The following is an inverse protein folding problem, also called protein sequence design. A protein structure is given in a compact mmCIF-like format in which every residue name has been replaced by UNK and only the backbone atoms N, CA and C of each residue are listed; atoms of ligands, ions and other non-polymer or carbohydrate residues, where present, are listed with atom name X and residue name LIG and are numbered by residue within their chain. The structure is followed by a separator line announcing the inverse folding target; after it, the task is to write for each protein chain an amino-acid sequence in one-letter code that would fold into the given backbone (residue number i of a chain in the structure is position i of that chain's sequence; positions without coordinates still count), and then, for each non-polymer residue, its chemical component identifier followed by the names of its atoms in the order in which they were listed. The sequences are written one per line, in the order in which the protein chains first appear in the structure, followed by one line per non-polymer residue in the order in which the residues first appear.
data_IF_664141293395
#
_entry.id   IF_664141293395
#
_cell.length_a   1.000
_cell.length_b   1.000
_cell.length_c   1.000
_cell.angle_alpha   90.00
_cell.angle_beta   90.00
_cell.angle_gamma   90.00
#
_symmetry.space_group_name_H-M   'P 1'
#
loop_
_entity.id
_entity.type
_entity.pdbx_description
1 polymer ?
#
# COMPACT_ATOMS: atom_id res chain seq x y z
N UNK A 1 -5.38 -6.17 4.45
CA UNK A 1 -3.90 -5.99 4.36
C UNK A 1 -3.40 -5.88 5.59
N UNK A 2 -2.57 -6.05 5.68
CA UNK A 2 -1.20 -5.61 7.00
C UNK A 2 -0.29 -4.22 6.62
N UNK A 3 -0.77 -3.76 5.53
CA UNK A 3 0.34 -2.98 5.17
C UNK A 3 0.48 -1.85 5.85
N UNK A 4 1.45 -1.21 6.29
CA UNK A 4 1.46 0.33 6.92
C UNK A 4 1.17 1.45 6.54
N UNK A 5 1.04 1.45 4.74
CA UNK A 5 0.46 2.57 3.64
C UNK A 5 -0.99 2.75 4.42
N UNK A 6 -1.59 1.45 3.31
CA UNK A 6 -3.00 0.96 3.28
C UNK A 6 -3.54 1.10 4.86
N UNK A 7 -2.99 0.99 5.67
CA UNK A 7 -3.34 1.26 7.89
C UNK A 7 -3.37 2.38 7.67
N UNK A 8 -2.56 3.45 6.79
CA UNK A 8 -2.59 4.92 7.49
C UNK A 8 -3.40 5.52 6.56
N UNK A 9 -3.53 4.96 5.18
CA UNK A 9 -4.59 6.14 4.12
C UNK A 9 -5.75 5.20 4.98
N UNK A 10 -6.42 4.16 5.25
CA UNK A 10 -7.57 3.81 5.85
C UNK A 10 -7.90 4.49 6.99
N UNK A 11 -7.11 4.65 7.95
CA UNK A 11 -6.91 4.93 9.68
C UNK A 11 -7.24 6.89 9.09
N UNK A 12 -6.62 7.46 8.24
CA UNK A 12 -6.89 8.94 8.17
C UNK A 12 -8.48 9.13 7.60
N UNK A 13 -8.49 8.13 6.62
CA UNK A 13 -10.20 8.62 5.80
C UNK A 13 -11.38 8.13 7.11
N UNK A 14 -11.19 7.22 7.78
CA UNK A 14 -11.81 6.80 8.82
C UNK A 14 -11.99 7.43 10.22
N UNK A 15 -10.43 8.50 10.34
CA UNK A 15 -11.03 9.58 11.34
C UNK A 15 -11.55 10.87 10.68
N UNK A 16 -11.47 11.07 9.73
CA UNK A 16 -12.28 12.02 8.90
C UNK A 16 -14.16 11.67 9.08
N UNK A 17 -14.01 10.36 8.41
CA UNK A 17 -15.87 9.66 8.62
C UNK A 17 -16.30 9.70 9.96
N UNK A 18 -15.77 9.44 11.12
CA UNK A 18 -15.68 9.76 12.54
C UNK A 18 -16.22 11.52 13.01
N UNK A 19 -15.44 11.92 12.07
CA UNK A 19 -15.63 13.24 12.29
C UNK A 19 -17.21 14.22 11.82
N UNK A 20 -17.58 12.90 10.41
CA UNK A 20 -18.43 13.45 9.92
C UNK A 20 -19.87 12.69 10.87
N UNK A 21 -19.83 11.87 11.65
CA UNK A 21 -20.44 11.09 12.38
C UNK A 21 -20.62 9.56 11.78
N UNK A 22 -20.00 9.71 10.82
CA UNK A 22 -20.16 7.60 10.38
C UNK A 22 -19.63 6.99 10.96
N UNK A 23 -20.26 5.85 11.34
CA UNK A 23 -19.48 4.01 11.81
C UNK A 23 -18.32 3.92 10.45
N UNK A 24 -17.68 3.23 11.35
CA UNK A 24 -16.60 2.36 10.37
C UNK A 24 -16.35 1.15 10.69
N UNK A 25 -16.48 0.21 9.77
CA UNK A 25 -15.29 -1.17 10.33
C UNK A 25 -14.33 -1.38 9.03
N UNK A 26 -13.50 -1.95 9.57
CA UNK A 26 -11.53 -2.36 9.03
C UNK A 26 -11.74 -3.97 8.97
N UNK A 27 -11.67 -4.44 8.08
CA UNK A 27 -11.37 -5.94 8.24
C UNK A 27 -9.95 -6.54 7.06
N UNK A 28 -9.35 -7.20 8.01
CA UNK A 28 -8.10 -7.36 7.37
C UNK A 28 -8.23 -8.44 6.02
N UNK A 29 -8.16 -8.32 5.41
CA UNK A 29 -8.17 -9.24 4.46
C UNK A 29 -7.15 -9.35 3.40
N UNK A 30 -6.98 -9.92 2.36
CA UNK A 30 -5.72 -10.80 1.69
C UNK A 30 -6.09 -9.79 -0.08
N UNK A 31 -5.36 -9.20 -0.77
CA UNK A 31 -6.23 -9.11 -2.06
C UNK A 31 -6.97 -9.77 -2.96
N UNK A 32 -6.56 -10.91 -2.80
CA UNK A 32 -8.34 -11.98 -3.82
C UNK A 32 -9.31 -11.79 -3.18
N UNK A 33 -9.29 -11.49 -1.34
CA UNK A 33 -10.24 -11.65 -0.90
C UNK A 33 -10.84 -10.34 -0.46
N UNK A 34 -10.25 -9.06 -0.47
CA UNK A 34 -10.81 -8.03 -0.55
C UNK A 34 -11.74 -7.74 -1.63
N UNK A 35 -11.18 -8.20 -3.17
CA UNK A 35 -11.62 -8.21 -4.21
C UNK A 35 -13.10 -8.84 -4.06
N UNK A 36 -13.15 -10.12 -3.92
CA UNK A 36 -14.23 -11.07 -4.02
C UNK A 36 -15.37 -10.66 -3.02
N UNK A 37 -14.89 -10.23 -1.74
CA UNK A 37 -15.60 -9.32 -0.58
C UNK A 37 -16.41 -8.15 -1.64
N UNK A 38 -15.81 -7.41 -2.00
CA UNK A 38 -16.63 -5.73 -2.85
C UNK A 38 -17.43 -6.71 -3.61
N UNK A 39 -17.07 -7.77 -4.51
CA UNK A 39 -17.99 -8.31 -5.49
C UNK A 39 -19.26 -8.66 -4.98
N UNK A 40 -19.13 -9.23 -3.73
CA UNK A 40 -20.53 -9.69 -3.06
C UNK A 40 -21.00 -8.89 -2.19
N UNK A 41 -20.18 -7.63 -1.58
CA UNK A 41 -21.19 -6.80 -1.46
C UNK A 41 -20.56 -6.12 0.10
N UNK A 42 -20.27 -7.22 0.82
CA UNK A 42 -19.23 -7.10 1.86
C UNK A 42 -18.34 -6.57 2.10
N UNK A 43 -17.55 -5.54 1.37
CA UNK A 43 -16.72 -4.18 1.39
C UNK A 43 -17.00 -2.89 0.44
N UNK A 44 -17.35 -1.99 1.18
CA UNK A 44 -17.44 -1.04 0.61
C UNK A 44 -17.07 -0.30 -0.28
N UNK A 45 -15.07 -0.06 0.58
CA UNK A 45 -14.47 1.02 -0.05
C UNK A 45 -12.52 0.34 0.07
N UNK A 46 -11.55 0.15 -0.71
CA UNK A 46 -10.68 -0.07 -0.67
C UNK A 46 -9.54 0.81 -1.62
N UNK A 47 -8.97 1.15 -0.59
CA UNK A 47 -7.92 2.99 -1.15
C UNK A 47 -6.53 2.00 -1.41
N UNK A 48 -5.93 0.86 -1.35
CA UNK A 48 -4.80 0.16 -1.83
C UNK A 48 -4.60 -0.43 -3.26
N UNK A 49 -5.46 -0.14 -4.23
CA UNK A 49 -5.11 -0.53 -5.30
C UNK A 49 -4.44 -0.12 -6.14
N UNK A 50 -2.92 -1.05 -5.98
CA UNK A 50 -1.53 -0.50 -6.56
C UNK A 50 -1.68 -0.95 -8.04
N UNK A 51 -1.73 -0.19 -8.77
CA UNK A 51 -1.47 -0.52 -10.54
C UNK A 51 -0.01 -0.12 -10.87
N UNK A 52 0.46 -1.03 -11.74
CA UNK A 52 0.14 -1.75 -13.01
C UNK A 52 -0.13 -3.47 -11.89
N UNK A 53 0.47 -3.59 -10.88
CA UNK A 53 0.81 -5.45 -10.45
C UNK A 53 -0.38 -5.68 -10.22
N UNK A 54 -1.39 -4.86 -9.40
CA UNK A 54 -2.85 -5.37 -9.26
C UNK A 54 -3.82 -6.03 -10.74
N UNK A 55 -3.24 -5.20 -11.64
CA UNK A 55 -4.09 -5.66 -13.08
C UNK A 55 -4.92 -7.25 -13.10
N UNK A 56 -3.77 -7.77 -12.32
CA UNK A 56 -4.09 -9.07 -12.63
C UNK A 56 -5.22 -9.83 -11.50
N UNK A 57 -5.86 -8.63 -10.75
CA UNK A 57 -6.25 -9.09 -9.37
C UNK A 57 -7.75 -8.39 -9.67
N UNK A 58 -7.61 -7.16 -10.43
CA UNK A 58 -8.75 -6.51 -10.64
C UNK A 58 -9.64 -6.52 -12.44
N UNK A 59 -9.15 -6.81 -13.09
CA UNK A 59 -9.51 -6.77 -13.96
C UNK A 59 -11.34 -7.65 -14.20
N UNK A 60 -11.15 -8.91 -13.74
CA UNK A 60 -12.26 -9.69 -14.05
C UNK A 60 -13.37 -8.36 -13.61
N UNK A 61 -13.01 -7.94 -12.14
CA UNK A 61 -14.08 -7.19 -11.01
C UNK A 61 -14.28 -5.94 -12.06
N UNK A 62 -13.65 -5.41 -12.57
CA UNK A 62 -13.98 -3.94 -13.62
C UNK A 62 -14.87 -4.62 -14.68
N UNK A 63 -14.56 -5.25 -15.46
CA UNK A 63 -14.92 -6.13 -16.25
C UNK A 63 -16.29 -6.42 -16.77
N UNK A 64 -16.63 -6.72 -15.24
CA UNK A 64 -18.02 -7.46 -15.08
C UNK A 64 -18.83 -6.69 -14.10
N UNK A 65 -18.10 -5.07 -13.91
CA UNK A 65 -18.33 -4.16 -12.92
C UNK A 65 -18.97 -4.04 -11.83
N UNK A 66 -18.87 -5.46 -11.19
CA UNK A 66 -19.09 -5.82 -9.89
C UNK A 66 -17.83 -4.68 -8.98
N UNK A 67 -17.25 -4.14 -8.94
CA UNK A 67 -15.76 -3.13 -8.70
C UNK A 67 -15.92 -1.93 -9.57
N UNK A 68 -15.76 -0.80 -8.71
CA UNK A 68 -15.94 0.13 -9.73
C UNK A 68 -14.58 1.05 -9.16
N UNK A 69 -13.83 1.94 -10.06
CA UNK A 69 -12.74 2.82 -9.76
C UNK A 69 -13.01 4.03 -9.85
N UNK A 70 -13.16 4.47 -8.65
CA UNK A 70 -13.19 5.99 -8.62
C UNK A 70 -12.36 7.46 -8.74
N UNK A 71 -11.15 6.91 -8.52
CA UNK A 71 -10.04 8.00 -8.65
C UNK A 71 -8.52 7.62 -8.42
N UNK A 72 -7.37 7.93 -9.02
CA UNK A 72 -6.06 7.70 -8.02
C UNK A 72 -5.92 8.46 -6.81
N UNK A 73 -5.92 8.34 -6.19
CA UNK A 73 -5.32 8.03 -4.82
C UNK A 73 -4.07 8.73 -4.68
N UNK A 74 -2.91 8.27 -5.07
CA UNK A 74 -1.95 8.76 -4.91
C UNK A 74 -0.85 8.29 -6.07
N UNK A 75 0.07 8.98 -6.51
CA UNK A 75 0.76 9.38 -7.81
C UNK A 75 2.33 9.10 -7.11
N UNK A 76 3.46 8.78 -8.01
CA UNK A 76 4.45 8.59 -7.41
C UNK A 76 5.83 7.70 -6.65
N UNK A 77 4.47 6.68 -6.73
CA UNK A 77 5.18 5.38 -5.89
C UNK A 77 5.72 4.46 -6.63
N UNK A 78 6.60 3.82 -6.00
CA UNK A 78 7.39 2.82 -6.39
C UNK A 78 7.43 1.29 -6.11
N UNK A 79 7.28 0.04 -6.57
CA UNK A 79 7.10 -1.11 -6.13
C UNK A 79 7.96 -1.90 -6.83
N UNK A 80 8.83 -2.70 -6.78
CA UNK A 80 9.82 -3.93 -7.23
C UNK A 80 10.43 -4.58 -6.24
N UNK A 81 11.72 -5.21 -6.72
CA UNK A 81 12.78 -6.22 -6.09
C UNK A 81 13.52 -5.09 -5.45
N UNK A 82 14.38 -5.29 -4.74
CA UNK A 82 15.61 -4.36 -3.59
C UNK A 82 16.50 -5.06 -3.04
N UNK A 83 17.51 -4.61 -2.71
CA UNK A 83 18.53 -5.42 -1.67
C UNK A 83 19.04 -4.33 -1.02
N UNK A 84 20.27 -4.23 0.18
CA UNK A 84 21.03 -3.63 0.69
C UNK A 84 21.90 -3.04 -0.24
N UNK A 85 22.19 -1.79 0.23
CA UNK A 85 22.83 -1.39 -0.90
C UNK A 85 24.43 -1.92 -0.75
N UNK A 86 25.08 -2.74 0.36
CA UNK A 86 26.41 -3.47 0.01
C UNK A 86 25.95 -4.10 -1.04
N UNK A 87 25.20 -5.17 -0.97
CA UNK A 87 24.65 -6.08 -2.19
C UNK A 87 24.84 -4.87 -3.56
N UNK A 88 23.95 -4.50 -3.63
CA UNK A 88 23.88 -3.28 -4.77
C UNK A 88 25.35 -2.99 -5.51
N UNK A 89 25.89 -2.47 -4.37
CA UNK A 89 27.37 -2.38 -4.51
C UNK A 89 28.41 -3.04 -4.70
N UNK A 90 28.49 -4.53 -4.39
CA UNK A 90 28.77 -5.93 -4.67
C UNK A 90 28.62 -5.99 -6.46
N UNK A 91 27.69 -5.99 -7.05
CA UNK A 91 27.76 -5.88 -8.23
C UNK A 91 26.45 -6.52 -8.77
N UNK A 92 25.03 -6.46 -7.90
CA UNK A 92 23.88 -6.77 -7.92
C UNK A 92 23.03 -5.70 -8.41
N UNK A 93 22.77 -5.13 -9.19
CA UNK A 93 22.05 -3.89 -10.13
C UNK A 93 21.05 -4.46 -10.98
N UNK A 94 20.77 -5.39 -11.20
CA UNK A 94 19.28 -5.82 -11.85
C UNK A 94 18.58 -7.13 -11.68
N UNK A 95 17.43 -7.42 -11.88
CA UNK A 95 17.23 -8.89 -11.75
C UNK A 95 17.70 -9.89 -12.26
N UNK A 96 18.32 -9.78 -13.48
CA UNK A 96 19.12 -10.58 -14.12
C UNK A 96 20.38 -11.23 -13.20
N UNK A 97 21.09 -10.29 -12.14
CA UNK A 97 21.86 -10.36 -11.41
C UNK A 97 21.74 -11.31 -10.53
N UNK A 98 20.23 -11.37 -9.98
CA UNK A 98 20.35 -11.97 -8.67
C UNK A 98 20.83 -13.52 -8.71
N UNK A 99 20.73 -14.77 -9.90
CA UNK A 99 20.82 -15.84 -10.60
C UNK A 99 22.77 -15.49 -10.32
N UNK A 100 22.83 -14.69 -10.63
CA UNK A 100 24.46 -15.13 -10.39
C UNK A 100 25.45 -15.21 -9.20
N UNK A 101 24.92 -14.70 -7.94
CA UNK A 101 24.99 -15.12 -6.83
C UNK A 101 24.07 -15.76 -5.60
N UNK A 102 23.43 -16.59 -6.15
CA UNK A 102 22.03 -17.24 -5.76
C UNK A 102 22.55 -18.19 -4.72
N UNK A 103 23.82 -19.04 -4.68
CA UNK A 103 24.25 -19.29 -3.36
C UNK A 103 24.29 -18.34 -1.95
N UNK A 104 24.47 -16.99 -2.43
CA UNK A 104 24.49 -15.94 -0.99
C UNK A 104 23.07 -15.53 -0.87
N UNK A 105 22.12 -15.22 -1.71
CA UNK A 105 20.95 -15.54 -1.55
C UNK A 105 20.22 -17.10 -0.90
N UNK A 106 21.40 -17.92 -0.82
CA UNK A 106 20.39 -19.24 -0.54
C UNK A 106 19.25 -19.50 -1.20
N UNK A 107 19.18 -19.00 -2.70
CA UNK A 107 18.06 -19.17 -3.26
C UNK A 107 16.94 -18.82 -2.94
N UNK A 108 16.62 -17.45 -2.67
CA UNK A 108 15.27 -17.02 -2.00
C UNK A 108 15.48 -15.77 -1.80
N UNK A 109 13.75 -15.43 -2.45
CA UNK A 109 13.60 -13.71 -2.44
C UNK A 109 12.02 -13.60 -1.50
N UNK A 110 12.74 -12.97 -0.69
CA UNK A 110 11.42 -12.36 0.40
C UNK A 110 10.28 -11.52 0.14
N UNK A 111 9.17 -12.50 -0.09
CA UNK A 111 7.88 -11.33 -0.26
C UNK A 111 7.05 -11.19 1.15
N UNK A 112 5.93 -10.85 1.01
CA UNK A 112 4.98 -10.05 2.40
C UNK A 112 4.39 -11.24 2.43
N UNK A 113 2.77 -10.99 2.64
CA UNK A 113 1.56 -12.01 2.54
C UNK A 113 1.31 -13.00 1.93
N UNK A 114 1.09 -14.47 1.77
CA UNK A 114 0.16 -15.14 1.03
C UNK A 114 -1.07 -14.42 0.10
N UNK A 115 -0.82 -14.27 -1.52
CA UNK A 115 -2.12 -13.31 -1.98
C UNK A 115 -1.47 -11.97 -2.58
N UNK A 116 -0.27 -11.49 -1.69
CA UNK A 116 0.02 -10.04 -2.53
C UNK A 116 0.36 -9.96 -3.81
N UNK A 117 0.56 -9.30 -5.02
CA UNK A 117 0.50 -8.98 -6.21
C UNK A 117 2.54 -8.95 -6.52
N UNK A 118 2.81 -8.57 -5.96
CA UNK A 118 4.23 -8.67 -5.78
C UNK A 118 4.89 -10.29 -5.91
N UNK A 119 4.00 -10.92 -4.72
CA UNK A 119 4.81 -12.57 -4.22
C UNK A 119 4.12 -13.39 -5.39
N UNK A 120 3.08 -12.68 -6.20
CA UNK A 120 2.39 -13.31 -7.30
C UNK A 120 3.28 -13.28 -8.62
N UNK A 121 4.05 -12.13 -8.68
CA UNK A 121 5.04 -11.66 -9.68
C UNK A 121 5.98 -12.51 -9.90
N UNK A 122 6.62 -12.26 -8.66
CA UNK A 122 7.96 -13.60 -7.93
C UNK A 122 7.72 -14.62 -8.04
N UNK A 123 6.36 -15.05 -7.71
CA UNK A 123 6.70 -16.94 -7.90
C UNK A 123 6.11 -17.25 -9.81
N UNK A 124 5.50 -15.83 -10.46
CA UNK A 124 5.42 -16.41 -12.10
C UNK A 124 6.98 -16.33 -12.73
N UNK A 125 7.78 -15.36 -12.02
CA UNK A 125 8.63 -15.18 -12.30
C UNK A 125 9.82 -16.36 -12.41
N UNK A 126 9.69 -17.28 -11.34
CA UNK A 126 10.29 -18.50 -10.94
C UNK A 126 9.36 -19.58 -11.87
N UNK A 127 8.10 -20.01 -12.08
CA UNK A 127 7.39 -20.83 -12.63
C UNK A 127 8.16 -20.67 -14.24
N UNK A 128 8.06 -19.62 -14.75
CA UNK A 128 8.48 -19.50 -15.86
C UNK A 128 9.80 -19.37 -16.44
N UNK A 129 10.84 -19.12 -15.03
CA UNK A 129 12.57 -19.65 -15.30
C UNK A 129 12.54 -17.73 -15.54
N UNK A 130 11.96 -16.99 -15.83
CA UNK A 130 12.54 -15.78 -15.91
C UNK A 130 13.52 -15.39 -15.09
N UNK A 131 14.62 -14.73 -15.96
CA UNK A 131 15.78 -14.01 -15.30
C UNK A 131 16.95 -15.49 -14.92
N UNK A 132 15.97 -16.37 -15.25
CA UNK A 132 16.88 -17.99 -14.77
C UNK A 132 16.79 -17.95 -13.21
N UNK A 133 15.50 -17.87 -12.41
CA UNK A 133 15.22 -18.22 -11.18
C UNK A 133 14.29 -19.40 -10.89
N UNK A 134 14.31 -20.23 -11.62
CA UNK A 134 13.18 -21.29 -11.86
C UNK A 134 14.22 -22.50 -10.14
N UNK A 135 15.34 -22.31 -10.17
CA UNK A 135 15.78 -22.98 -8.34
C UNK A 135 15.51 -22.29 -7.30
N UNK A 136 14.76 -20.69 -7.06
CA UNK A 136 14.98 -19.78 -6.36
C UNK A 136 13.12 -20.03 -6.09
N UNK A 137 13.51 -19.67 -4.09
CA UNK A 137 12.12 -20.26 -3.75
C UNK A 137 11.35 -18.34 -3.32
N UNK A 138 10.00 -18.88 -3.22
CA UNK A 138 9.69 -17.16 -2.54
C UNK A 138 9.09 -17.81 -0.78
N UNK A 139 9.83 -16.68 -0.32
CA UNK A 139 9.84 -17.14 0.91
C UNK A 139 8.41 -15.87 1.45
N UNK A 140 7.56 -16.52 1.54
CA UNK A 140 5.66 -15.76 2.39
C UNK A 140 6.08 -15.48 3.77
N UNK A 141 5.81 -14.21 4.24
CA UNK A 141 5.43 -13.77 5.73
C UNK A 141 4.05 -13.00 5.50
N UNK A 142 4.74 -11.76 5.89
CA UNK A 142 3.89 -9.96 5.69
C UNK A 142 4.94 -8.98 5.99
N UNK A 143 4.62 -8.19 5.58
CA UNK A 143 5.56 -6.52 5.71
C UNK A 143 6.16 -6.79 6.76
N UNK A 144 5.64 -6.87 8.03
CA UNK A 144 6.74 -6.86 9.14
C UNK A 144 7.43 -8.16 9.09
N UNK A 145 6.77 -9.31 8.62
CA UNK A 145 7.98 -10.30 8.75
C UNK A 145 9.29 -10.37 7.92
N UNK A 146 8.79 -10.05 6.51
CA UNK A 146 9.88 -9.45 5.43
C UNK A 146 10.92 -7.99 5.80
N UNK A 147 10.45 -6.90 6.92
CA UNK A 147 11.25 -6.01 7.57
C UNK A 147 11.63 -6.71 8.44
N UNK A 148 11.49 -7.35 9.44
CA UNK A 148 12.25 -8.37 10.51
C UNK A 148 13.53 -8.98 10.26
N UNK A 149 12.82 -9.72 8.54
CA UNK A 149 14.06 -10.14 8.06
C UNK A 149 15.20 -9.59 7.32
N UNK A 150 15.24 -8.42 6.65
CA UNK A 150 15.48 -7.48 6.01
C UNK A 150 16.91 -6.88 6.99
N UNK A 151 16.33 -6.54 8.03
CA UNK A 151 16.60 -5.76 9.09
C UNK A 151 17.75 -6.59 9.78
N UNK A 152 17.63 -7.77 9.67
CA UNK A 152 18.35 -9.59 10.26
C UNK A 152 19.27 -9.74 9.74
N UNK A 153 19.09 -9.59 8.39
CA UNK A 153 20.30 -10.12 7.21
C UNK A 153 21.71 -8.47 7.38
N UNK A 154 21.02 -7.09 7.29
CA UNK A 154 21.53 -6.65 7.54
C UNK A 154 22.61 -6.46 8.29
N UNK A 155 22.18 -6.77 9.56
CA UNK A 155 22.97 -6.28 10.97
C UNK A 155 23.61 -7.37 10.90
N UNK A 156 23.71 -8.92 10.20
CA UNK A 156 24.53 -9.89 9.91
C UNK A 156 25.57 -9.51 8.55
N UNK A 157 25.06 -8.75 7.94
CA UNK A 157 25.73 -8.70 6.86
C UNK A 157 25.28 -9.44 5.32
N UNK A 158 24.15 -10.48 5.96
CA UNK A 158 23.82 -11.01 4.47
C UNK A 158 23.12 -11.23 3.38
N UNK A 159 23.13 -11.34 2.72
CA UNK A 159 22.81 -10.98 1.22
C UNK A 159 21.04 -11.46 0.91
N UNK A 160 20.12 -10.89 0.55
CA UNK A 160 18.94 -10.49 0.61
C UNK A 160 18.78 -10.13 -0.54
N UNK A 161 17.44 -10.44 -1.30
CA UNK A 161 16.67 -9.58 -2.35
C UNK A 161 15.30 -9.65 -1.91
N UNK A 162 14.38 -8.98 -1.70
CA UNK A 162 13.14 -8.74 -1.12
C UNK A 162 12.39 -7.62 -1.85
N UNK A 163 10.78 -7.61 -1.55
CA UNK A 163 10.04 -6.74 -2.54
C UNK A 163 10.29 -5.27 -1.24
N UNK A 164 10.78 -4.07 -2.30
CA UNK A 164 10.43 -2.81 -1.61
C UNK A 164 9.63 -1.60 -2.28
N UNK A 165 9.31 -0.61 -1.99
CA UNK A 165 8.52 -0.06 -2.19
C UNK A 165 8.57 1.66 -1.75
N UNK A 166 8.26 2.53 -2.49
CA UNK A 166 7.67 3.68 -1.55
C UNK A 166 6.25 4.58 -2.13
N UNK A 167 5.77 5.20 -1.09
CA UNK A 167 6.33 5.62 0.40
C UNK A 167 6.69 4.07 1.35
N UNK A 168 7.69 4.42 1.97
CA UNK A 168 7.64 3.60 3.31
C UNK A 168 8.61 3.87 3.97
N UNK A 169 8.97 3.58 5.22
CA UNK A 169 10.03 4.10 6.24
C UNK A 169 11.22 2.98 6.04
N UNK A 170 11.32 2.17 5.20
CA UNK A 170 12.45 1.19 4.63
C UNK A 170 13.58 2.16 4.09
N UNK A 171 13.05 3.16 3.69
CA UNK A 171 13.49 3.69 2.58
C UNK A 171 14.94 5.04 2.63
N UNK A 172 14.51 5.00 4.78
CA UNK A 172 15.00 6.09 5.09
C UNK A 172 15.73 5.28 6.12
N UNK A 173 15.19 4.13 6.76
CA UNK A 173 15.69 3.34 8.08
C UNK A 173 16.85 1.94 7.23
N UNK A 174 16.66 1.85 6.11
CA UNK A 174 17.62 0.91 5.39
C UNK A 174 18.50 1.39 3.88
N UNK A 175 19.81 1.46 4.57
CA UNK A 175 20.27 2.10 2.85
C UNK A 175 20.06 0.87 1.98
N UNK A 176 19.57 0.71 0.95
CA UNK A 176 18.82 -0.20 0.07
C UNK A 176 18.86 0.32 -1.45
N UNK A 177 19.14 -0.47 -2.45
CA UNK A 177 19.02 -0.20 -3.71
C UNK A 177 17.85 -0.65 -4.28
N UNK A 178 16.61 -0.11 -5.30
CA UNK A 178 15.82 -0.95 -6.27
C UNK A 178 16.79 -1.53 -7.55
N UNK A 179 16.60 -2.67 -7.90
CA UNK A 179 17.04 -3.47 -9.17
C UNK A 179 16.24 -2.91 -10.53
N UNK A 180 16.91 -2.79 -11.47
CA UNK A 180 16.64 -2.46 -12.61
C UNK A 180 16.50 -3.79 -13.32
N UNK A 181 15.69 -3.72 -14.57
CA UNK A 181 14.75 -4.69 -15.66
C UNK A 181 13.98 -5.47 -15.40
N UNK A 182 13.37 -5.07 -13.76
CA UNK A 182 11.99 -6.15 -13.72
C UNK A 182 10.93 -5.26 -14.51
N UNK A 183 10.35 -4.30 -15.87
CA UNK A 183 9.85 -3.67 -16.28
C UNK A 183 8.72 -4.53 -17.01
N UNK A 184 8.74 -5.64 -17.18
CA UNK A 184 7.89 -6.44 -18.02
C UNK A 184 6.92 -7.46 -16.63
N UNK A 185 7.69 -6.58 -15.06
CA UNK A 185 6.66 -7.91 -14.56
C UNK A 185 6.12 -7.21 -13.06
N UNK A 186 7.10 -5.98 -13.10
CA UNK A 186 6.42 -4.77 -11.88
C UNK A 186 6.29 -3.30 -12.23
N UNK A 187 6.79 -3.29 -13.50
CA UNK A 187 6.72 -1.87 -14.19
C UNK A 187 7.85 -1.31 -14.61
N UNK A 188 7.74 -0.47 -15.59
CA UNK A 188 9.15 0.75 -15.69
C UNK A 188 9.58 1.35 -14.95
N UNK A 189 10.66 2.21 -14.75
CA UNK A 189 11.00 2.88 -13.80
C UNK A 189 11.44 2.14 -12.79
N UNK A 190 11.99 1.65 -12.28
CA UNK A 190 11.59 0.98 -10.61
C UNK A 190 10.00 0.40 -10.32
N UNK A 191 9.37 0.32 -11.31
CA UNK A 191 8.25 -0.41 -11.11
C UNK A 191 7.22 1.10 -10.67
N UNK A 192 7.32 1.87 -11.22
CA UNK A 192 6.42 2.99 -10.73
C UNK A 192 5.15 2.94 -11.13
N UNK A 193 4.70 3.30 -9.57
CA UNK A 193 3.02 2.75 -9.13
C UNK A 193 2.31 4.47 -9.29
N UNK A 194 0.77 3.68 -9.02
CA UNK A 194 -0.22 4.49 -8.67
C UNK A 194 -1.10 3.96 -8.16
N UNK A 195 -1.18 4.39 -6.96
CA UNK A 195 -2.61 3.80 -5.95
C UNK A 195 -4.06 4.56 -6.15
N UNK A 196 -5.13 4.23 -6.24
CA UNK A 196 -6.68 3.88 -7.10
C UNK A 196 -7.67 3.55 -5.66
N UNK A 197 -8.62 4.19 -5.48
CA UNK A 197 -9.29 4.12 -4.06
C UNK A 197 -10.52 3.34 -5.72
N UNK A 198 -10.75 1.97 -5.19
CA UNK A 198 -11.79 1.64 -5.73
C UNK A 198 -13.24 1.30 -4.16
N UNK A 199 -14.13 0.90 -5.04
CA UNK A 199 -15.46 0.82 -4.17
C UNK A 199 -16.63 -0.26 -5.09
N UNK A 200 -17.13 -1.04 -4.06
CA UNK A 200 -18.25 -2.15 -4.99
C UNK A 200 -19.46 -1.29 -5.86
N UNK A 201 -20.02 -2.48 -6.91
CA UNK A 201 -20.90 -1.70 -7.45
C UNK A 201 -22.12 -1.12 -6.61
N UNK A 202 -22.15 0.20 -7.47
CA UNK A 202 -23.16 1.26 -7.14
C UNK A 202 -23.27 1.85 -5.96
N UNK A 203 -22.06 1.75 -4.92
CA UNK A 203 -21.93 2.86 -3.77
C UNK A 203 -21.50 4.13 -3.97
N UNK A 204 -21.02 4.73 -4.85
CA UNK A 204 -20.57 6.23 -5.15
C UNK A 204 -22.46 6.70 -5.65
N UNK A 205 -23.30 6.09 -5.89
CA UNK A 205 -24.83 6.09 -6.21
C UNK A 205 -25.56 6.11 -4.63
N UNK A 206 -25.30 5.12 -4.01
CA UNK A 206 -26.13 4.41 -3.18
C UNK A 206 -25.78 5.77 -1.76
N UNK A 207 -24.68 5.78 -1.60
CA UNK A 207 -23.86 6.52 -0.32
C UNK A 207 -23.65 8.28 -1.24
N UNK A 208 -24.14 8.85 -1.84
CA UNK A 208 -23.25 10.31 -2.60
C UNK A 208 -22.57 11.51 -1.83
N UNK A 209 -22.74 11.33 -0.39
CA UNK A 209 -22.09 12.15 0.11
C UNK A 209 -20.81 11.41 0.45
N UNK A 210 -20.55 10.27 0.50
CA UNK A 210 -18.89 9.33 0.86
C UNK A 210 -18.53 9.49 -0.55
N UNK A 211 -19.61 9.00 -1.61
CA UNK A 211 -19.24 9.24 -3.18
C UNK A 211 -18.48 10.69 -3.00
N UNK A 212 -18.70 11.39 -2.63
CA UNK A 212 -17.81 12.85 -2.91
C UNK A 212 -16.64 12.86 -2.08
N UNK A 213 -16.65 13.00 -1.35
CA UNK A 213 -15.41 12.03 -0.35
C UNK A 213 -14.23 11.22 -0.88
N UNK A 214 -14.37 10.56 -1.52
CA UNK A 214 -13.58 9.19 -2.08
C UNK A 214 -13.38 10.25 -3.17
N UNK A 215 -13.89 10.86 -4.19
CA UNK A 215 -13.78 11.54 -5.41
C UNK A 215 -12.91 12.45 -5.01
N UNK A 216 -12.82 13.18 -3.58
CA UNK A 216 -11.61 14.41 -3.65
C UNK A 216 -10.67 14.04 -2.94
N UNK A 217 -11.00 13.11 -2.43
CA UNK A 217 -9.93 11.89 -1.37
C UNK A 217 -8.47 11.79 -2.26
N UNK A 218 -7.11 12.05 -1.77
CA UNK A 218 -6.21 11.93 -2.45
C UNK A 218 -5.19 12.32 -1.32
N UNK A 219 -4.29 11.24 -1.03
CA UNK A 219 -2.93 11.05 -0.72
C UNK A 219 -1.26 12.10 -1.11
N UNK A 220 -0.33 12.01 -0.20
CA UNK A 220 0.82 12.40 -0.90
C UNK A 220 1.70 11.39 -0.17
N UNK A 221 2.73 11.46 -1.06
CA UNK A 221 4.17 10.40 -0.52
C UNK A 221 4.51 11.32 1.15
N UNK A 222 4.10 12.42 0.89
CA UNK A 222 4.90 13.28 2.48
C UNK A 222 4.17 12.73 3.91
N UNK A 223 2.80 12.56 2.95
CA UNK A 223 1.44 12.90 3.89
C UNK A 223 1.47 10.93 4.72
N UNK A 224 1.56 9.78 4.04
CA UNK A 224 1.97 8.47 4.09
C UNK A 224 2.96 8.21 4.87
N UNK A 225 4.51 8.66 4.56
CA UNK A 225 5.31 8.81 4.97
C UNK A 225 5.57 9.06 6.44
N UNK A 226 5.10 9.68 7.04
CA UNK A 226 4.71 10.84 8.13
C UNK A 226 4.09 9.84 8.91
N UNK A 227 2.55 9.59 8.08
CA UNK A 227 1.74 8.72 9.41
C UNK A 227 2.26 7.15 9.91
N UNK A 228 3.49 6.79 8.40
CA UNK A 228 4.08 5.68 8.53
C UNK A 228 4.91 5.54 9.83
N UNK A 229 5.76 6.64 9.51
CA UNK A 229 6.80 7.28 11.05
C UNK A 229 6.04 6.74 11.85
N UNK A 230 5.01 7.74 12.47
CA UNK A 230 4.73 7.97 13.11
C UNK A 230 3.92 6.38 14.18
N UNK A 231 3.60 5.35 13.03
CA UNK A 231 3.02 4.10 13.02
C UNK A 231 4.49 3.32 14.12
N UNK A 232 5.29 3.19 12.87
CA UNK A 232 6.40 1.92 12.96
C UNK A 232 7.48 2.38 13.91
N UNK A 233 7.79 3.75 13.80
CA UNK A 233 8.86 4.40 14.75
C UNK A 233 8.75 4.53 15.74
N UNK A 234 7.41 5.45 15.78
CA UNK A 234 7.10 6.01 17.34
C UNK A 234 5.98 5.27 18.07
N UNK A 235 5.81 4.02 17.58
CA UNK A 235 4.93 3.23 18.17
C UNK A 235 3.20 3.64 18.35
N UNK A 236 2.99 4.33 17.48
CA UNK A 236 1.68 4.70 17.68
C UNK A 236 0.62 4.31 17.14
N UNK A 237 -0.86 4.11 17.60
CA UNK A 237 -1.68 3.65 17.28
C UNK A 237 -1.49 4.39 15.72
N UNK A 238 -2.49 3.45 15.03
CA UNK A 238 -2.66 3.90 13.43
C UNK A 238 -3.89 5.20 13.06
N UNK A 239 -5.16 4.99 14.33
CA UNK A 239 -6.30 6.07 14.56
C UNK A 239 -5.39 7.34 15.23
N UNK A 240 -4.43 6.86 16.07
CA UNK A 240 -3.44 8.35 17.00
C UNK A 240 -2.73 9.00 16.11
N UNK A 241 -1.79 8.53 15.25
CA UNK A 241 -1.06 8.43 14.41
C UNK A 241 -2.10 9.73 13.00
N UNK A 242 -2.79 8.91 12.60
CA UNK A 242 -3.90 9.58 11.81
C UNK A 242 -4.43 11.29 12.21
N UNK A 243 -5.03 10.59 13.47
CA UNK A 243 -5.57 12.68 14.50
C UNK A 243 -4.52 12.97 14.57
N UNK A 244 -3.49 12.65 15.12
CA UNK A 244 -1.99 13.83 15.33
C UNK A 244 -1.69 14.52 13.88
N UNK A 245 -1.53 13.66 13.26
CA UNK A 245 -1.14 14.26 11.47
C UNK A 245 -2.40 15.42 11.00
N UNK A 246 -3.85 14.88 11.34
CA UNK A 246 -5.14 15.44 10.54
C UNK A 246 -4.74 16.66 11.37
N UNK A 247 -4.86 17.01 12.90
CA UNK A 247 -4.45 17.91 13.50
C UNK A 247 -3.69 19.41 12.73
N UNK A 248 -2.77 18.56 12.39
CA UNK A 248 -1.35 19.79 11.76
C UNK A 248 -1.76 19.71 10.64
N UNK A 249 -2.62 19.53 9.92
CA UNK A 249 -2.85 19.48 8.28
C UNK A 249 -4.29 19.66 7.93
N UNK A 250 -5.00 20.40 8.41
CA UNK A 250 -6.24 20.99 8.79
C UNK A 250 -6.79 21.40 7.14
N UNK A 251 -5.98 21.95 6.64
CA UNK A 251 -5.95 22.44 5.29
C UNK A 251 -6.16 21.23 4.19
N UNK A 252 -5.77 20.30 4.66
CA UNK A 252 -6.14 18.93 3.35
C UNK A 252 -7.72 18.78 3.62
N UNK A 253 -8.56 19.13 4.50
CA UNK A 253 -10.16 19.04 4.69
C UNK A 253 -10.82 20.20 4.02
N UNK A 254 -10.36 21.60 3.59
CA UNK A 254 -10.72 22.04 2.56
C UNK A 254 -11.09 21.16 1.26
N UNK A 255 -10.30 20.64 0.85
CA UNK A 255 -9.89 19.89 -0.78
C UNK A 255 -11.15 18.78 -0.72
N UNK A 256 -10.64 17.88 0.95
CA UNK A 256 -11.51 16.44 1.08
C UNK A 256 -12.81 16.65 1.10
N UNK A 257 -13.27 17.57 1.47
CA UNK A 257 -14.39 17.80 2.48
C UNK A 257 -15.43 19.08 1.67
N UNK A 258 -14.63 19.28 0.53
CA UNK A 258 -15.39 19.57 -0.40
C UNK A 258 -16.78 19.40 -0.90
N UNK A 259 -18.05 19.87 -0.84
CA UNK A 259 -19.75 19.41 -0.81
C UNK A 259 -19.60 17.82 -0.14
N UNK A 260 -18.84 18.00 0.87
CA UNK A 260 -19.44 16.48 1.87
C UNK A 260 -20.02 17.58 3.16
N UNK A 261 -20.77 17.08 3.72
CA UNK A 261 -21.57 17.32 4.86
C UNK A 261 -21.06 15.97 6.08
N UNK A 262 -21.88 16.68 7.34
CA UNK A 262 -22.00 15.44 8.10
C UNK A 262 -23.29 14.62 7.95
N UNK A 263 -23.50 13.18 8.97
CA UNK A 263 -24.90 12.03 8.24
C UNK A 263 -25.78 12.77 8.50
N UNK A 264 -25.88 13.79 9.38
CA UNK A 264 -27.11 14.91 9.71
C UNK A 264 -26.82 16.13 8.93
N UNK A 265 -26.15 16.27 7.79
CA UNK A 265 -26.05 17.43 6.88
C UNK A 265 -25.67 18.70 7.14
N UNK A 266 -24.65 18.60 8.47
CA UNK A 266 -23.87 20.27 8.79
C UNK A 266 -23.11 20.11 7.68
N UNK A 267 -22.12 21.10 7.84
CA UNK A 267 -20.78 21.45 7.40
C UNK A 267 -20.27 20.22 8.25
N UNK A 268 -19.38 19.45 6.68
CA UNK A 268 -18.09 18.68 7.27
C UNK A 268 -16.96 19.18 7.77
N UNK A 269 -16.21 20.25 7.10
CA UNK A 269 -15.01 20.41 7.96
C UNK A 269 -15.27 20.94 8.90
N UNK A 270 -16.01 21.73 9.41
CA UNK A 270 -16.38 22.26 10.88
C UNK A 270 -16.28 21.24 12.03
N UNK A 271 -17.18 20.41 11.78
CA UNK A 271 -17.46 19.11 12.46
C UNK A 271 -16.07 18.40 12.16
N UNK A 272 -15.41 17.67 11.43
CA UNK A 272 -14.32 17.12 11.54
C UNK A 272 -13.15 17.69 12.21
N UNK A 273 -12.93 19.54 12.25
CA UNK A 273 -11.81 20.04 13.18
C UNK A 273 -12.70 19.71 14.42
N UNK A 274 -13.80 20.23 14.73
CA UNK A 274 -14.13 19.82 16.37
C UNK A 274 -13.64 18.51 16.47
N UNK A 275 -14.23 17.51 15.81
CA UNK A 275 -14.60 15.75 16.18
C UNK A 275 -12.44 15.94 17.00
N UNK A 276 -11.63 16.33 16.08
CA UNK A 276 -10.29 16.32 15.94
C UNK A 276 -10.02 16.83 17.50
N UNK A 277 -10.62 18.21 17.74
CA UNK A 277 -10.36 18.85 18.75
C UNK A 277 -10.47 18.90 20.53
N UNK A 278 -11.76 17.17 19.96
CA UNK A 278 -13.10 16.57 21.21
C UNK A 278 -12.44 15.83 21.81
N UNK A 279 -11.42 15.17 21.79
CA UNK A 279 -10.72 14.12 23.07
C UNK A 279 -9.12 13.69 22.52
N UNK A 280 -8.44 15.03 23.58
CA UNK A 280 -6.87 14.62 24.01
C UNK A 280 -6.83 13.50 25.11
#
# INVERSE_FOLDING_TARGET
MGWTDITSTTAVTTEVLHGLGYQTKTDLLSVPVTYSSMASGNIDVFLGNWMPTMEGDIKKYLSNGSVEQVRVNLSGAKYTLAVPQYVYDAGVHSFADIVKYADKFRDRIYGIEPGNDGNRLIQKMIDTNAFQLKDFDLVESSEAGMISQVSRAIRRHQWIVFLGWAPHPMNANFKMAYLDGGDDYFGPNYGGATIYTNVRKGYTTECPNIGNLLKNLQFSLPMENRVMDDILNQNMKPQQAAKSWLKSNLDVLDQWLEGVTTVDGKPGKAAVVQYLNSNS
#
